data_IF_760527393352
#
_entry.id   IF_760527393352
#
_cell.length_a   1.000
_cell.length_b   1.000
_cell.length_c   1.000
_cell.angle_alpha   90.00
_cell.angle_beta   90.00
_cell.angle_gamma   90.00
#
_symmetry.space_group_name_H-M   'P 1'
#
loop_
_entity.id
_entity.type
_entity.pdbx_description
1 polymer ?
#
# COMPACT_ATOMS: atom_id res chain seq x y z
N UNK A 1 19.64 -7.84 -7.08
CA UNK A 1 20.70 -7.23 -7.79
C UNK A 1 20.75 -5.69 -7.20
N UNK A 2 22.11 -4.76 -7.10
CA UNK A 2 22.65 -3.47 -7.21
C UNK A 2 22.43 -2.82 -8.05
N UNK A 3 22.03 -1.73 -8.01
CA UNK A 3 21.47 -0.73 -8.68
C UNK A 3 22.34 0.47 -8.01
N UNK A 4 23.16 1.39 -9.22
CA UNK A 4 23.93 2.29 -9.20
C UNK A 4 22.70 3.65 -8.95
N UNK A 5 23.11 4.49 -8.41
CA UNK A 5 22.67 6.30 -7.81
C UNK A 5 21.78 6.36 -8.92
N UNK A 6 22.33 6.59 -10.52
CA UNK A 6 21.58 6.56 -12.09
C UNK A 6 20.65 5.82 -12.21
N UNK A 7 20.94 4.41 -12.42
CA UNK A 7 19.99 3.58 -12.63
C UNK A 7 18.83 3.48 -11.75
N UNK A 8 18.98 4.29 -10.01
CA UNK A 8 17.42 4.54 -9.61
C UNK A 8 16.61 5.44 -10.22
N UNK A 9 17.79 6.19 -10.84
CA UNK A 9 16.39 8.24 -11.05
C UNK A 9 16.54 8.73 -9.48
N UNK A 10 15.98 10.34 -10.13
CA UNK A 10 15.09 10.52 -8.79
C UNK A 10 13.89 11.09 -8.90
N UNK A 11 13.47 10.85 -7.19
CA UNK A 11 12.24 11.33 -7.02
C UNK A 11 11.27 12.63 -7.62
N UNK A 12 12.19 13.55 -7.43
CA UNK A 12 11.78 14.53 -8.31
C UNK A 12 11.49 15.56 -6.63
N UNK A 13 11.28 17.03 -6.73
CA UNK A 13 10.79 17.41 -5.72
C UNK A 13 9.47 16.94 -5.47
N UNK A 14 9.42 16.89 -3.94
CA UNK A 14 8.00 16.60 -2.86
C UNK A 14 6.93 17.64 -3.43
N UNK A 15 5.79 16.77 -3.32
CA UNK A 15 4.81 18.63 -3.11
C UNK A 15 5.08 19.20 -1.59
N UNK A 16 4.33 20.06 -1.71
CA UNK A 16 4.23 21.10 -0.79
C UNK A 16 3.38 19.98 0.49
N UNK A 17 3.36 20.70 1.47
CA UNK A 17 2.57 19.71 2.79
C UNK A 17 0.92 19.82 2.77
N UNK A 18 -0.01 18.98 3.04
CA UNK A 18 -0.87 18.78 2.04
C UNK A 18 -1.96 19.61 3.63
N UNK A 19 -3.33 20.02 3.25
CA UNK A 19 -3.90 20.61 5.00
C UNK A 19 -3.89 19.89 5.90
N UNK A 20 -4.87 19.91 6.48
CA UNK A 20 -5.52 19.16 7.50
C UNK A 20 -5.88 17.22 6.85
N UNK A 21 -5.92 16.49 7.34
CA UNK A 21 -5.97 15.27 7.20
C UNK A 21 -7.47 14.92 6.62
N UNK A 22 -8.15 15.64 7.23
CA UNK A 22 -9.94 15.33 7.59
C UNK A 22 -10.26 16.51 5.64
N UNK A 23 -9.46 16.84 5.09
CA UNK A 23 -9.39 17.47 3.85
C UNK A 23 -9.35 16.48 2.72
N UNK A 24 -8.60 15.24 2.76
CA UNK A 24 -8.66 14.70 2.01
C UNK A 24 -9.79 13.85 1.87
N UNK A 25 -9.92 13.61 0.42
CA UNK A 25 -10.93 13.25 -0.45
C UNK A 25 -9.95 11.75 -1.36
N UNK A 26 -10.28 9.93 -1.10
CA UNK A 26 -9.38 9.17 -1.39
C UNK A 26 -9.85 8.21 -2.49
N UNK A 27 -9.46 7.94 -3.81
CA UNK A 27 -9.98 6.87 -4.55
C UNK A 27 -9.07 5.94 -4.08
N UNK A 28 -9.24 4.79 -4.41
CA UNK A 28 -8.62 3.42 -4.25
C UNK A 28 -8.42 2.87 -5.39
N UNK A 29 -7.41 2.16 -5.67
CA UNK A 29 -7.41 1.70 -7.39
C UNK A 29 -5.50 0.74 -7.27
N UNK A 30 -6.33 -0.38 -7.69
CA UNK A 30 -5.21 -0.91 -8.39
C UNK A 30 -4.67 -0.84 -9.41
N UNK A 31 -3.37 -0.58 -9.93
CA UNK A 31 -2.32 -0.35 -10.88
C UNK A 31 -2.76 -1.14 -12.39
N UNK A 32 -2.81 -2.37 -12.17
CA UNK A 32 -3.08 -3.47 -13.06
C UNK A 32 -5.11 -3.24 -13.45
N UNK A 33 -5.55 -3.45 -12.52
CA UNK A 33 -7.32 -3.00 -13.09
C UNK A 33 -7.61 -2.13 -13.59
N UNK A 34 -7.16 -0.66 -13.04
CA UNK A 34 -6.95 0.68 -13.32
C UNK A 34 -7.15 0.80 -14.90
N UNK A 35 -6.36 0.31 -15.73
CA UNK A 35 -5.87 0.50 -17.16
C UNK A 35 -5.73 -1.05 -18.32
N UNK A 36 -6.31 -2.25 -17.45
CA UNK A 36 -6.16 -3.36 -18.61
C UNK A 36 -6.67 -3.71 -19.19
N UNK A 37 -7.99 -3.07 -18.94
CA UNK A 37 -9.16 -3.40 -19.91
C UNK A 37 -8.36 -2.86 -21.70
N UNK A 38 -8.63 -3.52 -22.61
CA UNK A 38 -8.47 -2.94 -23.78
C UNK A 38 -9.42 -1.50 -23.81
N UNK A 39 -10.73 -1.79 -23.34
CA UNK A 39 -11.43 -0.62 -23.61
C UNK A 39 -10.85 0.71 -22.97
N UNK A 40 -10.48 1.04 -22.14
CA UNK A 40 -9.66 1.46 -21.21
C UNK A 40 -9.53 2.83 -22.18
N UNK A 41 -9.32 2.48 -23.06
CA UNK A 41 -8.42 3.55 -24.26
C UNK A 41 -6.49 3.84 -23.86
N UNK A 42 -6.40 3.39 -22.99
CA UNK A 42 -5.03 3.02 -22.89
C UNK A 42 -4.01 3.13 -23.31
N UNK A 43 -3.02 3.30 -23.86
CA UNK A 43 -1.80 2.90 -24.80
C UNK A 43 -1.85 1.01 -24.25
N UNK A 44 -1.48 0.65 -25.80
CA UNK A 44 -1.78 -0.77 -25.24
C UNK A 44 -0.74 -1.43 -24.75
N UNK A 45 0.91 -0.55 -24.93
CA UNK A 45 2.08 -1.21 -24.26
C UNK A 45 2.43 0.00 -22.63
N UNK A 46 0.95 0.37 -22.66
CA UNK A 46 0.78 0.67 -20.97
C UNK A 46 -0.28 0.11 -20.23
N UNK A 47 -1.08 -0.60 -20.75
CA UNK A 47 -2.04 -1.13 -19.87
C UNK A 47 -1.87 -2.23 -18.89
N UNK A 48 -2.20 -1.62 -17.41
CA UNK A 48 -1.92 -2.56 -16.44
C UNK A 48 -0.77 -2.47 -15.87
N UNK A 49 -0.16 -1.08 -15.97
CA UNK A 49 1.74 -0.68 -15.96
C UNK A 49 1.64 1.06 -15.18
N UNK A 50 2.58 1.11 -14.50
CA UNK A 50 2.75 2.40 -13.84
C UNK A 50 2.31 3.57 -14.69
N UNK A 51 3.00 3.48 -15.90
CA UNK A 51 2.82 4.58 -16.73
C UNK A 51 1.59 4.66 -17.68
N UNK A 52 0.71 3.88 -17.74
CA UNK A 52 -0.39 3.64 -17.94
C UNK A 52 -1.44 4.64 -16.78
N UNK A 53 -1.12 4.37 -15.59
CA UNK A 53 -2.03 5.39 -14.25
C UNK A 53 -1.78 7.00 -14.68
N UNK A 54 -1.14 7.08 -15.85
CA UNK A 54 -0.77 8.76 -15.89
C UNK A 54 -0.60 9.58 -17.53
N UNK A 55 -0.93 8.62 -17.75
CA UNK A 55 -1.49 8.14 -19.79
C UNK A 55 -2.63 9.63 -19.62
N UNK A 56 -2.70 10.69 -20.21
CA UNK A 56 -3.76 11.50 -20.26
C UNK A 56 -4.31 11.70 -21.75
N UNK A 57 -5.65 12.20 -21.64
CA UNK A 57 -6.12 12.35 -23.29
C UNK A 57 -7.12 10.96 -23.45
N UNK A 58 -7.35 10.27 -22.52
CA UNK A 58 -7.94 8.85 -22.76
C UNK A 58 -9.18 8.96 -22.44
N UNK A 59 -9.75 8.47 -23.59
CA UNK A 59 -11.32 7.79 -23.59
C UNK A 59 -11.97 6.23 -23.60
N UNK A 60 -12.33 5.94 -23.04
CA UNK A 60 -13.30 4.66 -23.12
C UNK A 60 -13.88 4.38 -24.74
N UNK A 61 -13.99 3.23 -24.93
CA UNK A 61 -14.31 2.92 -26.72
C UNK A 61 -15.94 3.54 -26.89
N UNK A 62 -16.35 3.81 -25.80
CA UNK A 62 -17.88 4.67 -25.55
C UNK A 62 -17.59 6.27 -25.42
N UNK A 63 -16.58 6.57 -26.15
CA UNK A 63 -15.59 8.09 -25.61
C UNK A 63 -16.35 8.91 -24.46
N UNK A 64 -16.22 8.01 -23.48
CA UNK A 64 -16.04 8.48 -21.93
C UNK A 64 -14.85 8.75 -21.29
N UNK A 65 -14.59 9.96 -21.12
CA UNK A 65 -13.13 9.97 -20.12
C UNK A 65 -12.63 9.02 -19.44
N UNK A 66 -11.44 8.56 -19.41
CA UNK A 66 -10.75 7.41 -19.01
C UNK A 66 -9.34 8.02 -18.47
N UNK A 67 -8.89 6.94 -17.67
CA UNK A 67 -7.13 7.15 -17.12
C UNK A 67 -7.28 8.51 -16.22
N UNK A 68 -6.39 9.12 -16.10
CA UNK A 68 -5.49 10.03 -15.46
C UNK A 68 -6.74 11.32 -15.60
N UNK A 69 -7.26 11.30 -16.69
CA UNK A 69 -8.13 12.53 -16.75
C UNK A 69 -9.93 12.44 -16.29
N UNK A 70 -9.29 10.90 -15.55
CA UNK A 70 -10.80 10.75 -14.81
C UNK A 70 -10.71 10.80 -13.53
N UNK A 71 -9.65 10.72 -13.19
CA UNK A 71 -9.53 10.88 -11.94
C UNK A 71 -8.91 11.89 -11.33
N UNK A 72 -8.94 13.15 -12.49
CA UNK A 72 -8.90 14.46 -12.15
C UNK A 72 -10.36 15.21 -12.53
N UNK A 73 -11.68 14.87 -13.16
CA UNK A 73 -12.80 14.63 -12.61
C UNK A 73 -13.59 14.24 -11.71
N UNK A 74 -12.92 13.48 -10.68
CA UNK A 74 -13.34 12.89 -9.50
C UNK A 74 -13.24 14.25 -8.45
N UNK A 75 -12.32 14.99 -8.81
CA UNK A 75 -11.98 15.91 -7.85
C UNK A 75 -11.48 15.37 -6.36
N UNK A 76 -10.41 14.11 -6.20
CA UNK A 76 -9.88 13.61 -5.64
C UNK A 76 -8.56 14.35 -5.20
N UNK A 77 -7.98 13.88 -3.60
CA UNK A 77 -6.82 14.81 -3.29
C UNK A 77 -5.52 13.95 -3.01
N UNK A 78 -6.10 12.63 -3.05
CA UNK A 78 -5.21 11.62 -3.24
C UNK A 78 -5.50 10.24 -3.64
N UNK A 79 -5.03 9.65 -4.46
CA UNK A 79 -5.13 8.03 -4.46
C UNK A 79 -4.33 7.05 -3.57
N UNK A 80 -5.11 6.17 -3.56
CA UNK A 80 -4.81 5.24 -2.56
C UNK A 80 -4.31 4.30 -3.52
N UNK A 81 -3.18 3.67 -3.79
CA UNK A 81 -2.80 2.26 -4.43
C UNK A 81 -2.72 1.30 -3.97
N UNK A 82 -3.30 0.08 -4.17
CA UNK A 82 -3.06 -1.08 -3.73
C UNK A 82 -2.04 -1.73 -3.93
N UNK A 83 -1.11 -2.73 -2.93
CA UNK A 83 -0.01 -3.20 -2.87
C UNK A 83 0.86 -3.03 -4.63
N UNK A 84 1.75 -1.75 -3.91
CA UNK A 84 2.77 -1.79 -5.44
C UNK A 84 4.30 -1.99 -5.28
N UNK A 85 4.63 -3.10 -4.28
CA UNK A 85 5.96 -3.39 -3.65
C UNK A 85 5.89 -5.07 -4.36
N UNK A 86 6.89 -5.79 -4.41
CA UNK A 86 7.28 -6.83 -4.77
C UNK A 86 6.18 -7.99 -4.43
N UNK A 87 5.66 -8.94 -4.93
CA UNK A 87 4.41 -9.97 -4.31
C UNK A 87 4.93 -11.44 -5.42
N UNK A 88 4.28 -11.72 -3.95
CA UNK A 88 5.10 -13.49 -4.62
C UNK A 88 4.64 -14.20 -5.59
N UNK A 89 3.18 -14.34 -5.84
CA UNK A 89 2.16 -14.94 -6.50
C UNK A 89 1.48 -14.43 -8.21
N UNK A 90 2.86 -13.61 -8.48
CA UNK A 90 2.60 -13.09 -10.14
C UNK A 90 4.14 -13.95 -10.94
N UNK A 91 3.82 -14.11 -11.96
CA UNK A 91 5.07 -13.97 -12.96
C UNK A 91 5.15 -12.81 -13.25
N UNK A 92 6.15 -12.47 -13.16
CA UNK A 92 6.39 -10.62 -13.71
C UNK A 92 6.71 -10.64 -14.63
N UNK A 93 7.39 -12.09 -15.69
CA UNK A 93 7.95 -12.09 -17.15
C UNK A 93 7.19 -13.06 -17.75
N UNK A 94 6.08 -13.41 -17.57
CA UNK A 94 4.86 -14.00 -17.73
C UNK A 94 3.92 -13.64 -18.60
N UNK A 95 2.90 -14.18 -19.01
CA UNK A 95 1.65 -13.30 -19.96
C UNK A 95 1.27 -12.50 -18.72
N UNK A 96 1.06 -11.22 -19.20
CA UNK A 96 0.21 -10.55 -18.13
C UNK A 96 -1.26 -9.40 -18.81
N UNK A 97 -1.23 -9.92 -20.35
CA UNK A 97 -2.44 -9.75 -20.63
C UNK A 97 -3.90 -9.57 -19.84
N UNK A 98 -4.25 -8.78 -20.71
CA UNK A 98 -6.27 -9.13 -19.78
C UNK A 98 -6.22 -10.21 -19.39
N UNK A 99 -6.30 -11.22 -20.16
CA UNK A 99 -7.01 -12.50 -19.83
C UNK A 99 -6.60 -14.10 -19.60
N UNK A 100 -5.16 -13.01 -18.92
CA UNK A 100 -4.11 -14.32 -18.92
C UNK A 100 -4.61 -15.08 -17.57
N UNK A 101 -4.36 -16.03 -17.18
CA UNK A 101 -4.21 -17.16 -16.34
C UNK A 101 -3.38 -16.52 -14.80
N UNK A 102 -3.59 -16.14 -13.81
CA UNK A 102 -2.45 -15.89 -12.79
C UNK A 102 -1.87 -14.58 -12.75
N UNK A 103 -2.35 -13.93 -13.54
CA UNK A 103 -1.71 -12.28 -14.07
C UNK A 103 -2.51 -10.70 -13.14
N UNK A 104 -3.67 -11.64 -12.38
CA UNK A 104 -4.50 -11.15 -11.58
C UNK A 104 -3.88 -11.35 -10.75
N UNK A 105 -3.30 -9.97 -9.57
CA UNK A 105 -3.42 -10.33 -8.34
C UNK A 105 -3.14 -9.04 -7.43
N UNK A 106 -3.69 -8.83 -6.44
CA UNK A 106 -3.91 -7.32 -5.43
C UNK A 106 -2.92 -7.12 -4.73
N UNK A 107 -1.71 -7.73 -4.86
CA UNK A 107 -0.45 -7.46 -4.13
C UNK A 107 -0.60 -7.76 -2.31
N UNK A 108 -1.37 -8.61 -2.14
CA UNK A 108 -1.48 -8.91 -0.73
C UNK A 108 -1.12 -9.99 0.05
N UNK A 109 0.45 -10.35 -1.24
CA UNK A 109 1.10 -11.50 -0.51
C UNK A 109 2.51 -11.02 -0.54
N UNK A 110 2.91 -10.55 0.09
CA UNK A 110 4.42 -9.59 -0.20
C UNK A 110 5.48 -10.63 -0.10
N UNK A 111 6.94 -10.17 -0.94
CA UNK A 111 8.13 -11.09 -0.91
C UNK A 111 8.81 -9.98 -0.59
N UNK A 112 9.02 -8.97 -1.06
CA UNK A 112 10.39 -7.72 -1.33
C UNK A 112 9.56 -6.74 -0.66
N UNK A 113 9.55 -5.95 0.15
CA UNK A 113 9.16 -4.47 0.92
C UNK A 113 9.91 -3.35 0.35
N UNK A 114 11.05 -3.50 0.11
CA UNK A 114 11.62 -2.30 -0.48
C UNK A 114 11.75 -2.22 -1.60
N UNK A 115 11.38 -2.85 -2.75
CA UNK A 115 11.26 -2.84 -4.05
C UNK A 115 10.19 -3.02 -5.22
N UNK A 116 10.05 -1.99 -5.96
CA UNK A 116 8.76 -1.72 -6.27
C UNK A 116 8.25 -3.45 -7.53
N UNK A 117 6.73 -3.35 -7.39
CA UNK A 117 6.43 -4.51 -8.06
C UNK A 117 6.99 -4.69 -9.79
N UNK A 118 7.36 -5.46 -9.88
CA UNK A 118 8.29 -5.75 -11.72
C UNK A 118 7.23 -5.92 -12.67
N UNK A 119 5.77 -6.80 -12.47
CA UNK A 119 4.60 -6.89 -13.21
C UNK A 119 3.85 -5.37 -14.04
N UNK A 120 4.14 -4.85 -12.98
CA UNK A 120 3.86 -3.12 -13.39
C UNK A 120 4.63 -2.50 -14.43
N UNK A 121 5.94 -2.81 -14.24
CA UNK A 121 7.05 -1.63 -15.31
C UNK A 121 6.73 -2.69 -16.72
N UNK A 122 7.04 -1.94 -17.57
CA UNK A 122 7.49 -2.21 -19.20
C UNK A 122 8.33 -3.63 -19.15
N UNK A 123 9.07 -3.03 -18.61
CA UNK A 123 10.59 -4.40 -18.41
C UNK A 123 10.64 -4.95 -17.31
N UNK A 124 9.78 -6.19 -16.69
CA UNK A 124 10.40 -6.58 -15.50
C UNK A 124 11.28 -7.06 -15.62
N UNK A 125 12.39 -7.56 -16.62
CA UNK A 125 13.57 -8.18 -16.65
C UNK A 125 14.62 -6.99 -16.38
N UNK A 126 14.59 -6.01 -16.60
CA UNK A 126 15.23 -4.84 -16.51
C UNK A 126 14.96 -4.49 -14.56
N UNK A 127 15.43 -4.42 -13.84
CA UNK A 127 15.38 -4.09 -12.34
C UNK A 127 15.39 -2.38 -12.32
N UNK A 128 15.64 -1.79 -13.10
CA UNK A 128 15.70 -0.16 -13.36
C UNK A 128 14.50 -0.03 -13.67
N UNK A 129 13.71 -0.12 -14.65
CA UNK A 129 12.57 0.10 -15.09
C UNK A 129 11.33 0.10 -14.04
N UNK A 130 11.53 -0.98 -13.46
CA UNK A 130 10.20 -0.82 -12.15
C UNK A 130 10.48 0.36 -11.45
N UNK A 131 11.95 0.97 -11.00
CA UNK A 131 12.07 1.78 -9.71
C UNK A 131 12.08 3.22 -10.27
N UNK A 132 12.28 3.24 -11.90
CA UNK A 132 11.98 4.41 -12.68
C UNK A 132 10.66 4.91 -12.77
N UNK A 133 9.90 3.89 -13.41
CA UNK A 133 8.67 3.89 -14.00
C UNK A 133 7.20 3.98 -12.82
N UNK A 134 7.62 3.59 -11.70
CA UNK A 134 6.99 3.64 -10.53
C UNK A 134 7.17 5.38 -9.82
N UNK A 135 8.59 6.23 -10.13
CA UNK A 135 8.41 7.07 -9.77
C UNK A 135 8.33 8.52 -11.03
N UNK A 136 7.88 7.63 -12.22
CA UNK A 136 7.45 8.70 -12.97
C UNK A 136 5.77 8.33 -13.01
N UNK A 137 5.25 7.45 -12.25
CA UNK A 137 3.87 7.70 -11.90
C UNK A 137 3.68 8.58 -10.88
N UNK A 138 4.45 8.51 -9.74
CA UNK A 138 4.45 9.40 -8.87
C UNK A 138 4.24 10.68 -9.57
N UNK A 139 5.64 11.06 -9.86
CA UNK A 139 5.54 12.50 -10.63
C UNK A 139 4.69 12.95 -11.48
N UNK A 140 4.08 12.00 -12.24
CA UNK A 140 2.69 12.32 -12.89
C UNK A 140 1.77 12.38 -12.09
N UNK A 141 1.45 11.74 -11.05
CA UNK A 141 0.03 12.27 -10.56
C UNK A 141 0.61 14.07 -9.23
N UNK A 142 1.38 13.95 -8.61
CA UNK A 142 2.29 15.09 -8.33
C UNK A 142 2.07 16.41 -9.41
N UNK A 143 2.19 16.22 -10.46
CA UNK A 143 2.13 17.49 -11.38
C UNK A 143 0.53 17.33 -11.84
N UNK A 144 -0.43 16.76 -11.45
CA UNK A 144 -1.75 16.95 -11.58
C UNK A 144 -2.49 16.60 -10.13
N UNK A 145 -1.86 17.82 -9.33
CA UNK A 145 -2.40 17.79 -7.76
C UNK A 145 -2.93 16.53 -7.19
N UNK A 146 -2.50 15.37 -7.67
CA UNK A 146 -3.09 14.11 -6.89
C UNK A 146 -1.76 13.58 -5.78
N UNK A 147 -2.21 13.57 -5.04
CA UNK A 147 -0.67 12.62 -3.81
C UNK A 147 -1.04 11.07 -4.36
N UNK A 148 -0.28 10.43 -3.35
CA UNK A 148 -0.33 9.37 -3.42
C UNK A 148 -0.11 8.51 -1.76
N UNK A 149 -1.15 7.62 -1.92
CA UNK A 149 -0.93 6.42 -0.70
C UNK A 149 -0.76 5.23 -1.45
N UNK A 150 0.77 4.68 0.01
CA UNK A 150 0.85 3.62 -0.54
C UNK A 150 -0.10 2.50 0.20
N UNK A 151 -0.37 1.11 -0.46
CA UNK A 151 -0.86 0.45 0.96
C UNK A 151 0.18 -0.62 0.58
N UNK A 152 0.45 -0.61 2.33
CA UNK A 152 1.40 -1.96 3.09
C UNK A 152 0.72 -2.64 3.80
N UNK A 153 1.53 -4.14 3.47
CA UNK A 153 0.95 -5.31 3.73
C UNK A 153 2.66 -5.73 4.84
N UNK A 154 3.01 -4.55 5.80
CA UNK A 154 3.46 -5.70 6.84
C UNK A 154 3.48 -6.57 8.05
N UNK A 155 2.47 -6.72 8.52
CA UNK A 155 1.94 -8.14 8.96
C UNK A 155 2.36 -9.47 8.71
N UNK A 156 2.29 -9.75 7.38
CA UNK A 156 2.65 -10.73 6.69
C UNK A 156 3.56 -10.39 5.57
N UNK A 157 4.06 -11.85 5.58
CA UNK A 157 4.89 -12.06 3.76
C UNK A 157 4.41 -13.46 3.17
N UNK A 158 4.69 -13.69 1.98
CA UNK A 158 3.62 -14.54 0.97
C UNK A 158 4.69 -15.86 1.16
N UNK A 159 5.73 -15.98 2.18
CA UNK A 159 6.48 -17.38 2.62
C UNK A 159 7.16 -17.07 3.24
N UNK A 160 6.96 -17.70 5.14
CA UNK A 160 8.22 -17.02 5.88
C UNK A 160 9.07 -17.97 6.27
N UNK A 161 8.81 -19.22 5.64
CA UNK A 161 10.14 -20.38 6.00
C UNK A 161 11.33 -19.65 4.30
N UNK A 162 10.76 -19.52 3.39
CA UNK A 162 11.87 -19.16 2.31
C UNK A 162 11.99 -17.51 2.36
N UNK A 163 11.37 -16.72 3.38
CA UNK A 163 11.60 -15.47 3.04
C UNK A 163 12.80 -15.05 3.79
N UNK A 164 13.53 -14.34 3.87
CA UNK A 164 14.95 -13.31 3.68
C UNK A 164 14.66 -13.27 4.92
N UNK A 165 14.04 -12.84 6.08
CA UNK A 165 14.02 -12.58 7.12
C UNK A 165 14.59 -13.81 8.13
N UNK A 166 13.66 -15.04 7.78
CA UNK A 166 14.33 -16.56 8.20
C UNK A 166 15.10 -17.11 7.78
N UNK A 167 15.58 -16.59 6.77
CA UNK A 167 16.91 -17.27 6.30
C UNK A 167 18.14 -16.30 7.13
N UNK A 168 18.04 -14.96 7.27
CA UNK A 168 18.73 -14.57 7.70
C UNK A 168 18.78 -14.51 9.34
N UNK A 169 17.71 -14.43 10.33
CA UNK A 169 17.99 -14.79 11.71
C UNK A 169 16.52 -15.37 11.89
N UNK A 170 16.75 -16.91 12.06
CA UNK A 170 15.61 -17.87 12.37
C UNK A 170 14.85 -17.62 13.41
N UNK A 171 13.40 -17.52 13.50
CA UNK A 171 12.84 -17.62 14.73
C UNK A 171 12.75 -16.02 14.99
N UNK A 172 13.27 -15.13 14.65
CA UNK A 172 12.79 -13.79 14.45
C UNK A 172 12.10 -13.02 14.69
N UNK A 173 11.87 -12.76 13.70
CA UNK A 173 11.23 -11.59 12.57
C UNK A 173 9.42 -12.17 12.34
N UNK A 174 9.04 -13.02 12.62
CA UNK A 174 7.82 -13.56 13.06
C UNK A 174 7.45 -14.35 14.06
N UNK A 175 5.95 -14.11 14.55
CA UNK A 175 5.26 -14.57 15.57
C UNK A 175 5.36 -16.16 15.66
N UNK A 176 5.21 -16.84 17.13
CA UNK A 176 5.76 -18.28 17.16
C UNK A 176 4.66 -18.52 18.06
N UNK A 177 3.82 -19.54 18.34
CA UNK A 177 3.29 -19.83 19.36
C UNK A 177 4.22 -21.22 20.40
N UNK A 178 3.62 -21.35 21.45
CA UNK A 178 4.38 -21.94 22.44
C UNK A 178 4.91 -23.76 22.00
N UNK A 179 4.15 -23.68 20.60
CA UNK A 179 4.96 -25.23 20.25
C UNK A 179 5.93 -24.88 19.21
N UNK A 180 6.56 -23.77 18.72
CA UNK A 180 6.87 -23.59 18.10
C UNK A 180 6.47 -23.55 16.56
N UNK A 181 5.41 -23.24 16.42
CA UNK A 181 4.89 -23.34 14.96
C UNK A 181 4.30 -21.29 14.77
N UNK A 182 4.46 -21.36 13.66
CA UNK A 182 3.77 -20.07 13.27
C UNK A 182 2.58 -19.24 13.55
N UNK A 183 2.07 -18.57 14.35
CA UNK A 183 0.90 -17.78 14.32
C UNK A 183 0.65 -17.22 12.97
N UNK A 184 -0.75 -17.51 13.43
CA UNK A 184 -1.36 -17.07 11.70
C UNK A 184 -2.77 -16.58 11.75
N UNK A 185 -2.50 -15.04 12.85
CA UNK A 185 -4.04 -14.39 13.11
C UNK A 185 -3.93 -13.85 11.53
N UNK A 186 -3.25 -13.31 10.94
CA UNK A 186 -3.88 -12.67 9.52
C UNK A 186 -4.54 -13.56 8.73
N UNK A 187 -4.42 -14.88 8.88
CA UNK A 187 -4.72 -15.70 7.70
C UNK A 187 -3.98 -15.78 6.75
N UNK A 188 -2.95 -15.47 6.62
CA UNK A 188 -2.37 -15.60 5.32
C UNK A 188 -1.22 -16.90 5.63
N UNK A 189 -0.93 -17.57 6.86
CA UNK A 189 -0.38 -18.79 7.36
C UNK A 189 1.10 -17.92 7.88
N UNK A 190 1.34 -16.69 8.32
CA UNK A 190 2.43 -16.21 9.12
C UNK A 190 1.59 -15.06 9.59
N UNK A 191 2.31 -14.56 10.50
CA UNK A 191 2.36 -13.08 11.34
C UNK A 191 4.16 -12.12 11.49
N UNK A 192 4.31 -11.12 11.26
CA UNK A 192 4.70 -10.46 11.90
C UNK A 192 5.63 -10.31 12.89
N UNK A 193 6.34 -10.04 13.75
CA UNK A 193 6.76 -9.52 15.13
C UNK A 193 6.95 -8.17 15.11
N UNK A 194 6.26 -7.46 14.72
CA UNK A 194 6.12 -5.99 14.61
C UNK A 194 6.95 -5.36 15.97
N UNK A 195 6.35 -6.02 17.13
CA UNK A 195 6.42 -5.85 18.52
C UNK A 195 8.60 -5.78 19.08
N UNK A 196 8.93 -6.68 17.92
CA UNK A 196 10.12 -6.82 18.31
C UNK A 196 11.40 -5.65 17.50
N UNK A 197 12.28 -5.38 18.52
CA UNK A 197 12.92 -4.41 17.65
C UNK A 197 13.30 -4.17 16.45
N UNK A 198 14.06 -5.35 15.61
CA UNK A 198 14.69 -5.09 14.19
C UNK A 198 13.14 -5.04 13.37
N UNK A 199 12.28 -5.95 13.99
CA UNK A 199 11.37 -5.92 12.86
C UNK A 199 10.20 -4.42 12.94
N UNK A 200 10.18 -4.01 13.81
CA UNK A 200 9.89 -2.46 14.38
C UNK A 200 10.79 -1.30 13.36
N UNK A 201 12.08 -1.56 13.41
CA UNK A 201 13.24 -0.57 12.80
C UNK A 201 12.35 -1.04 11.23
N UNK A 202 12.83 -2.06 10.50
CA UNK A 202 12.37 -2.68 9.45
C UNK A 202 11.20 -2.28 8.78
N UNK A 203 9.99 -2.03 9.26
CA UNK A 203 8.95 -0.98 9.16
C UNK A 203 9.49 0.22 9.08
N UNK A 204 9.81 0.74 10.09
CA UNK A 204 9.71 2.16 9.93
C UNK A 204 10.63 2.80 9.32
N UNK A 205 12.00 1.88 8.68
CA UNK A 205 12.71 2.79 7.79
C UNK A 205 12.07 2.00 6.15
N UNK A 206 11.45 1.32 6.17
CA UNK A 206 10.94 1.32 5.04
C UNK A 206 9.52 1.97 4.40
N UNK A 207 9.08 2.55 5.17
CA UNK A 207 8.06 3.37 5.05
C UNK A 207 8.88 5.17 4.81
N UNK A 208 10.10 4.97 5.88
CA UNK A 208 10.73 6.23 5.35
C UNK A 208 11.44 6.25 4.03
N UNK A 209 11.89 5.04 3.64
CA UNK A 209 12.75 4.67 1.91
C UNK A 209 11.02 5.11 1.71
N UNK A 210 10.21 5.09 1.06
CA UNK A 210 9.19 4.60 0.18
C UNK A 210 9.15 6.56 0.28
N UNK A 211 8.81 7.03 1.11
CA UNK A 211 9.09 8.43 1.60
C UNK A 211 9.77 9.72 1.43
N UNK A 212 11.20 8.98 0.92
CA UNK A 212 12.23 9.98 0.64
C UNK A 212 12.80 9.67 -0.63
N UNK A 213 12.43 8.10 -1.18
CA UNK A 213 12.76 7.90 -2.39
C UNK A 213 12.19 8.08 -3.66
N UNK A 214 10.70 7.78 -3.37
CA UNK A 214 9.15 8.12 -4.75
C UNK A 214 8.15 9.53 -4.15
N UNK A 215 8.44 10.14 -2.72
CA UNK A 215 7.80 11.42 -2.37
C UNK A 215 6.37 10.41 -2.35
N UNK A 216 6.06 9.33 -1.50
CA UNK A 216 4.94 9.05 -1.06
C UNK A 216 4.49 9.76 -0.26
N UNK A 217 2.92 9.89 -0.41
CA UNK A 217 2.31 11.15 0.37
C UNK A 217 1.38 10.33 1.91
N UNK A 218 1.40 8.91 1.80
CA UNK A 218 0.83 8.64 2.81
C UNK A 218 0.36 7.12 2.64
N UNK A 219 0.54 6.02 3.80
CA UNK A 219 0.92 4.86 3.62
C UNK A 219 -1.13 4.36 4.53
N UNK A 220 -1.44 3.04 4.01
CA UNK A 220 -2.12 2.59 4.75
C UNK A 220 -2.01 1.15 5.21
N UNK A 221 -2.29 1.10 6.35
CA UNK A 221 -1.54 -0.46 6.75
C UNK A 221 -2.64 -1.69 6.60
N UNK A 222 -2.55 -2.45 5.76
CA UNK A 222 -3.15 -3.33 5.54
C UNK A 222 -3.09 -4.18 7.26
N UNK A 223 -4.68 -4.46 7.55
CA UNK A 223 -4.44 -5.23 8.94
C UNK A 223 -3.28 -4.92 10.04
N UNK A 224 -3.70 -2.89 10.65
CA UNK A 224 -3.06 -2.38 11.10
C UNK A 224 -3.16 -3.08 12.85
N UNK A 225 -4.41 -3.89 13.25
CA UNK A 225 -4.57 -4.07 14.21
C UNK A 225 -3.53 -5.28 14.60
N UNK A 226 -3.07 -5.87 13.80
CA UNK A 226 -2.21 -6.98 14.07
C UNK A 226 -0.32 -6.23 14.30
N UNK A 227 0.05 -5.19 14.04
CA UNK A 227 1.00 -4.37 14.16
C UNK A 227 0.85 -3.54 15.29
N UNK A 228 1.95 -3.60 16.57
CA UNK A 228 1.78 -3.18 17.72
C UNK A 228 1.66 -1.24 17.30
N UNK A 229 1.09 -0.99 18.32
CA UNK A 229 1.54 0.50 18.73
C UNK A 229 2.19 1.15 18.84
N UNK A 230 3.22 0.61 19.95
CA UNK A 230 4.74 1.40 19.76
C UNK A 230 4.94 1.50 18.04
N UNK A 231 4.92 0.18 17.43
CA UNK A 231 5.46 0.62 15.83
C UNK A 231 4.82 1.63 15.39
N UNK A 232 3.55 1.60 15.38
CA UNK A 232 3.04 2.72 14.54
C UNK A 232 3.41 4.39 15.27
N UNK A 233 3.40 4.52 16.35
CA UNK A 233 3.95 5.80 17.23
C UNK A 233 5.59 5.76 16.68
N UNK A 234 5.97 4.84 16.08
CA UNK A 234 7.16 5.38 15.43
C UNK A 234 7.58 5.36 14.12
N UNK A 235 6.38 5.15 13.36
CA UNK A 235 6.03 5.13 11.91
C UNK A 235 5.58 6.86 11.94
N UNK A 236 4.63 6.73 12.75
CA UNK A 236 4.37 8.41 12.59
C UNK A 236 5.70 9.23 12.68
N UNK A 237 6.33 9.16 14.19
CA UNK A 237 7.14 10.14 14.47
C UNK A 237 8.17 9.92 13.44
N UNK A 238 8.51 9.12 13.02
CA UNK A 238 9.87 9.16 11.77
C UNK A 238 9.32 9.80 10.49
N UNK A 239 7.56 9.61 9.92
CA UNK A 239 7.08 10.75 8.90
C UNK A 239 6.78 12.11 8.96
N UNK A 240 6.69 12.26 10.17
CA UNK A 240 6.92 14.39 11.09
C UNK A 240 7.99 14.30 10.26
N UNK A 241 8.93 13.50 10.93
CA UNK A 241 10.72 14.25 10.29
C UNK A 241 10.69 14.47 9.05
N UNK A 242 9.63 13.75 7.99
CA UNK A 242 9.84 14.19 6.59
C UNK A 242 8.72 15.08 5.62
N UNK A 243 7.48 14.78 6.30
CA UNK A 243 6.59 15.96 6.28
C UNK A 243 5.39 15.54 6.83
N UNK A 244 5.21 16.70 7.83
CA UNK A 244 3.75 16.29 8.85
C UNK A 244 2.92 15.93 8.38
N UNK A 245 2.28 15.99 6.90
CA UNK A 245 1.22 15.93 6.46
C UNK A 245 1.19 14.73 5.60
N UNK A 246 2.20 13.62 5.94
CA UNK A 246 2.39 12.39 5.13
C UNK A 246 0.78 11.79 6.14
N UNK A 247 -0.31 11.27 5.21
CA UNK A 247 -1.40 10.54 5.76
C UNK A 247 -0.92 9.22 6.34
N UNK A 248 -1.40 8.89 7.35
CA UNK A 248 -1.02 6.99 7.99
C UNK A 248 -2.54 6.78 8.35
N UNK A 249 -3.37 5.89 8.09
CA UNK A 249 -4.14 5.05 8.26
C UNK A 249 -3.89 3.99 8.15
N UNK A 250 -5.01 3.12 8.47
CA UNK A 250 -5.52 1.83 8.39
C UNK A 250 -6.25 0.47 8.90
N UNK A 251 -6.50 -0.67 8.92
CA UNK A 251 -7.35 -1.21 9.33
C UNK A 251 -6.88 -1.83 10.79
N UNK A 252 -7.49 -1.50 11.41
CA UNK A 252 -7.56 -1.21 13.25
C UNK A 252 -8.77 -2.19 13.40
N UNK A 253 -8.75 -3.39 12.60
CA UNK A 253 -9.30 -4.62 13.16
C UNK A 253 -8.73 -5.43 14.82
N UNK A 254 -10.12 -5.92 15.31
CA UNK A 254 -9.39 -7.10 16.59
C UNK A 254 -9.46 -8.70 15.62
N UNK A 255 -8.30 -8.65 15.01
CA UNK A 255 -8.50 -10.31 14.75
C UNK A 255 -8.32 -11.58 15.70
N UNK A 256 -8.58 -11.26 17.05
CA UNK A 256 -8.09 -11.75 18.29
C UNK A 256 -6.84 -12.28 18.13
N UNK A 257 -5.72 -11.62 17.76
CA UNK A 257 -4.35 -11.40 17.87
C UNK A 257 -3.86 -12.33 18.94
N UNK A 258 -2.55 -13.07 19.00
CA UNK A 258 -1.92 -13.96 20.41
C UNK A 258 -1.61 -12.95 21.29
N UNK A 259 -0.89 -11.31 20.41
CA UNK A 259 -0.65 -10.36 20.95
C UNK A 259 -1.62 -9.93 22.00
N UNK A 260 -0.54 -9.10 23.11
CA UNK A 260 -1.60 -8.53 23.96
C UNK A 260 -2.95 -7.15 23.18
N UNK A 261 -3.72 -7.24 23.58
CA UNK A 261 -4.85 -6.55 23.71
C UNK A 261 -4.58 -5.35 23.61
N UNK A 262 -4.07 -4.51 24.80
CA UNK A 262 -3.69 -3.13 24.62
C UNK A 262 -2.04 -2.88 23.99
N UNK A 263 -1.52 -3.59 23.18
CA UNK A 263 -0.21 -3.39 22.49
C UNK A 263 -1.07 -3.36 20.87
N UNK A 264 -1.60 -3.79 20.68
CA UNK A 264 -2.62 -3.52 19.46
C UNK A 264 -2.80 -2.36 18.92
N UNK A 265 -3.03 -2.19 17.58
CA UNK A 265 -3.14 -0.87 16.99
C UNK A 265 -4.90 -1.31 16.54
N UNK A 266 -5.56 -1.57 17.40
CA UNK A 266 -7.12 -1.47 16.99
C UNK A 266 -8.06 -0.24 17.18
N UNK A 267 -9.29 -0.27 16.95
CA UNK A 267 -9.87 0.90 16.65
C UNK A 267 -10.24 1.50 18.93
N UNK A 268 -10.36 0.68 19.85
CA UNK A 268 -10.06 0.90 21.23
C UNK A 268 -8.86 1.33 21.57
N UNK A 269 -7.87 1.10 21.04
CA UNK A 269 -5.98 1.67 21.53
C UNK A 269 -6.35 2.89 20.28
N UNK A 270 -7.30 3.51 19.82
CA UNK A 270 -6.95 4.03 18.56
C UNK A 270 -6.34 5.83 19.42
N UNK A 271 -6.71 6.30 20.76
CA UNK A 271 -6.21 7.24 21.36
C UNK A 271 -4.62 7.46 21.90
N UNK A 272 -4.07 5.95 21.81
CA UNK A 272 -2.35 5.88 21.70
C UNK A 272 -1.81 6.26 20.66
N UNK A 273 -2.39 6.45 19.42
CA UNK A 273 -1.82 6.95 18.42
C UNK A 273 -2.59 8.33 17.57
N UNK A 274 -3.89 8.45 18.46
CA UNK A 274 -4.14 9.78 18.20
C UNK A 274 -3.24 11.06 18.18
N UNK A 275 -3.77 12.14 17.52
CA UNK A 275 -3.46 13.52 17.62
C UNK A 275 -2.92 14.61 18.96
N UNK A 276 -1.72 14.62 18.98
CA UNK A 276 -1.45 15.21 20.58
C UNK A 276 -1.26 16.85 20.26
N UNK A 277 -1.65 16.90 18.65
CA UNK A 277 -1.73 18.92 18.23
C UNK A 277 -0.41 18.62 17.62
N UNK A 278 0.42 18.14 17.99
CA UNK A 278 1.80 18.07 17.15
C UNK A 278 1.84 17.76 15.85
N UNK A 279 0.82 16.44 15.20
CA UNK A 279 1.14 15.65 14.51
C UNK A 279 -0.51 15.19 14.12
N UNK A 280 -0.31 14.71 12.99
CA UNK A 280 -2.03 14.49 12.46
C UNK A 280 -2.41 13.10 13.08
N UNK A 281 -1.95 12.10 13.96
CA UNK A 281 -2.19 11.20 14.48
C UNK A 281 -2.52 10.23 12.72
N UNK A 282 -2.77 9.05 13.66
CA UNK A 282 -3.23 7.89 12.66
C UNK A 282 -4.60 7.59 12.57
N UNK A 283 -5.45 7.32 11.17
CA UNK A 283 -6.83 7.01 11.22
C UNK A 283 -6.64 5.82 10.88
N UNK A 284 -8.27 5.72 11.08
CA UNK A 284 -8.43 4.19 11.42
C UNK A 284 -9.90 3.95 10.28
N UNK A 285 -10.08 2.98 9.35
CA UNK A 285 -11.16 2.44 8.91
C UNK A 285 -12.55 2.06 10.03
N UNK A 286 -13.82 3.28 9.53
CA UNK A 286 -14.96 2.83 10.20
C UNK A 286 -15.72 1.73 9.81
N UNK A 287 -16.03 0.88 10.11
CA UNK A 287 -16.84 -0.39 9.53
C UNK A 287 -18.33 0.20 10.09
N UNK A 288 -18.76 0.99 11.39
CA UNK A 288 -20.18 1.28 11.74
C UNK A 288 -20.56 2.09 10.10
N UNK A 289 -19.58 2.96 10.02
CA UNK A 289 -20.29 3.86 9.56
C UNK A 289 -20.47 3.67 7.95
N UNK A 290 -19.24 2.50 7.35
CA UNK A 290 -19.63 1.97 6.33
C UNK A 290 -20.87 1.09 6.13
N UNK A 291 -20.99 0.08 7.42
CA UNK A 291 -22.20 -0.31 7.40
C UNK A 291 -23.89 -0.28 7.47
N UNK A 292 -23.68 1.51 8.43
CA UNK A 292 -24.75 1.77 8.40
C UNK A 292 -24.99 2.88 7.33
N UNK A 293 -24.03 2.81 6.25
CA UNK A 293 -24.95 3.81 4.62
C UNK A 293 -25.26 2.56 3.74
N UNK A 294 -23.99 1.65 3.30
CA UNK A 294 -24.35 0.43 3.04
C UNK A 294 -25.08 -0.97 2.66
N UNK A 295 -25.01 -1.06 4.18
CA UNK A 295 -25.13 -2.57 4.82
C UNK A 295 -23.61 -2.94 4.94
N UNK A 296 -24.11 -4.41 5.87
CA UNK A 296 -22.75 -5.24 6.26
C UNK A 296 -22.67 -5.75 5.02
N UNK A 297 -21.07 -5.66 4.49
CA UNK A 297 -20.56 -6.42 3.61
C UNK A 297 -20.38 -8.37 3.51
N UNK A 298 -20.49 -8.67 4.79
CA UNK A 298 -20.83 -10.01 5.36
C UNK A 298 -21.95 -10.59 5.50
N UNK A 299 -22.87 -9.91 4.99
CA UNK A 299 -24.61 -10.34 5.24
C UNK A 299 -25.08 -10.25 3.96
N UNK A 300 -25.77 -11.43 3.56
CA UNK A 300 -26.28 -10.99 2.36
C UNK A 300 -27.91 -10.08 2.23
N UNK A 301 -28.35 -9.46 3.84
CA UNK A 301 -29.28 -8.61 4.21
C UNK A 301 -28.63 -6.96 3.88
N UNK A 302 -28.73 -6.72 2.45
CA UNK A 302 -28.20 -4.93 2.07
C UNK A 302 -30.13 -4.56 2.88
N UNK A 303 -29.56 -4.07 3.88
CA UNK A 303 -30.12 -2.86 4.22
C UNK A 303 -30.53 -1.16 4.00
N UNK A 304 -30.32 -1.62 2.62
CA UNK A 304 -30.78 -0.08 1.95
C UNK A 304 -32.00 -0.45 1.19
N UNK A 305 -33.16 -0.61 2.14
CA UNK A 305 -34.32 0.04 1.61
C UNK A 305 -34.53 1.46 1.91
N UNK A 306 -33.74 2.40 1.67
CA UNK A 306 -34.17 3.89 1.75
C UNK A 306 -34.64 4.13 -0.19
#
# INVERSE_FOLDING_TARGET
VVLSKKAMGKAGKRMPAFGKTTDASIAEMNIRDFSINPASGISADKQGKYLGVVESGTKTAKGATSGLDYLKSLGVTHVQIMPMYDYGSVNETGDLSYNADGAQNWGYDPENYNVPEGSYSSNPSNPSSRVTEMKQMVKGLHKNNIRVIMDVVYNHVHNAANHSFNKTVPGYYFRYDDNGSLVNDSGCGNDTASERAMMRKYIVDSVTYWAKNYNIDGFRFDLMGLIDTKTMQEVRAALDKIDPSIIVLGEGWDMNSTMDKSEMTIQPNAYQVASDGTNNGIAFFNDSIRDGLKGSVFSDLSLIHI
#
